data_IF_276583373226
#
_entry.id   IF_276583373226
#
_cell.length_a   1.000
_cell.length_b   1.000
_cell.length_c   1.000
_cell.angle_alpha   90.00
_cell.angle_beta   90.00
_cell.angle_gamma   90.00
#
_symmetry.space_group_name_H-M   'P 1'
#
loop_
_entity.id
_entity.type
_entity.pdbx_description
1 polymer ?
#
# COMPACT_ATOMS: atom_id res chain seq x y z
N UNK A 1 5.34 -5.36 -17.10
CA UNK A 1 4.68 -3.62 -16.90
C UNK A 1 5.61 -2.90 -17.58
N UNK A 2 5.68 -2.22 -18.19
CA UNK A 2 6.41 -1.10 -18.88
C UNK A 2 6.52 0.02 -17.82
N UNK A 3 8.32 0.61 -18.05
CA UNK A 3 8.13 1.87 -16.97
C UNK A 3 7.07 2.73 -16.93
N UNK A 4 6.64 3.15 -18.10
CA UNK A 4 5.62 4.42 -17.89
C UNK A 4 4.28 4.04 -17.82
N UNK A 5 3.51 2.73 -17.47
CA UNK A 5 2.70 2.32 -16.96
C UNK A 5 2.91 2.14 -15.40
N UNK A 6 3.66 1.62 -15.06
CA UNK A 6 4.37 1.37 -13.55
C UNK A 6 4.42 2.88 -13.03
N UNK A 7 5.20 4.22 -13.30
CA UNK A 7 4.72 5.35 -12.79
C UNK A 7 3.81 6.17 -12.79
N UNK A 8 2.36 5.61 -14.08
CA UNK A 8 1.42 6.31 -13.90
C UNK A 8 0.34 5.61 -12.75
N UNK A 9 0.85 4.09 -12.95
CA UNK A 9 -0.17 3.43 -11.78
C UNK A 9 0.23 3.76 -9.93
N UNK A 10 1.60 4.38 -10.33
CA UNK A 10 2.36 5.24 -8.93
C UNK A 10 2.00 5.88 -8.43
N UNK A 11 1.64 7.47 -9.61
CA UNK A 11 1.32 8.55 -9.20
C UNK A 11 -0.20 8.60 -9.08
N UNK A 12 -1.12 7.40 -9.42
CA UNK A 12 -2.64 7.12 -9.31
C UNK A 12 -2.83 6.84 -7.75
N UNK A 13 -2.12 5.81 -7.40
CA UNK A 13 -1.95 5.46 -6.11
C UNK A 13 -1.01 6.31 -5.11
N UNK A 14 -0.26 7.23 -5.09
CA UNK A 14 -0.03 8.76 -4.74
C UNK A 14 -1.36 9.96 -4.17
N UNK A 15 -1.82 9.82 -5.68
CA UNK A 15 -3.27 10.90 -5.28
C UNK A 15 -3.95 10.12 -4.69
N UNK A 16 -4.66 8.93 -4.44
CA UNK A 16 -5.58 8.24 -3.49
C UNK A 16 -5.13 8.00 -2.16
N UNK A 17 -3.76 7.73 -1.56
CA UNK A 17 -3.33 7.57 -0.48
C UNK A 17 -2.91 9.15 0.16
N UNK A 18 -3.38 10.36 -0.58
CA UNK A 18 -2.64 11.63 -0.18
C UNK A 18 -4.19 12.26 -0.13
N UNK A 19 -5.49 11.92 -0.82
CA UNK A 19 -6.41 11.95 -0.63
C UNK A 19 -7.32 12.22 0.66
N UNK A 20 -7.49 13.88 1.08
CA UNK A 20 -8.20 14.17 2.60
C UNK A 20 -9.00 12.46 3.37
N UNK A 21 -10.00 12.92 2.11
CA UNK A 21 -11.02 11.73 2.42
C UNK A 21 -10.54 10.05 2.93
N UNK A 22 -9.69 9.48 2.14
CA UNK A 22 -9.11 8.25 1.82
C UNK A 22 -8.22 8.22 3.44
N UNK A 23 -7.43 9.21 3.79
CA UNK A 23 -6.70 9.47 4.94
C UNK A 23 -7.36 9.44 5.76
N UNK A 24 -8.72 9.76 6.20
CA UNK A 24 -9.59 9.88 7.08
C UNK A 24 -10.31 8.66 7.37
N UNK A 25 -10.58 8.13 6.30
CA UNK A 25 -11.18 6.91 6.16
C UNK A 25 -10.06 5.38 6.72
N UNK A 26 -9.01 5.53 5.92
CA UNK A 26 -8.05 4.33 6.34
C UNK A 26 -7.52 4.73 7.75
N UNK A 27 -7.98 5.91 8.59
CA UNK A 27 -7.30 5.93 9.49
C UNK A 27 -8.49 5.95 10.91
N UNK A 28 -9.91 6.13 10.64
CA UNK A 28 -10.95 5.43 11.22
C UNK A 28 -10.96 3.60 10.94
N UNK A 29 -10.59 3.48 9.70
CA UNK A 29 -11.07 1.56 9.67
C UNK A 29 -9.84 1.46 10.95
N UNK A 30 -8.40 1.73 10.89
CA UNK A 30 -7.34 1.48 11.51
C UNK A 30 -7.69 1.40 13.16
N UNK A 31 -8.49 2.67 13.71
CA UNK A 31 -9.22 2.76 15.24
C UNK A 31 -10.00 1.36 15.16
N UNK A 32 -11.22 1.58 14.10
CA UNK A 32 -12.39 0.22 14.67
C UNK A 32 -11.69 -1.34 14.84
N UNK A 33 -10.54 -1.44 13.94
CA UNK A 33 -9.96 -2.89 13.82
C UNK A 33 -9.18 -3.01 14.96
N UNK A 34 -8.19 -1.96 15.78
CA UNK A 34 -7.55 -1.53 16.92
C UNK A 34 -8.81 -1.97 18.05
N UNK A 35 -9.75 -1.32 18.06
CA UNK A 35 -10.98 -1.11 19.21
C UNK A 35 -11.37 -2.76 18.92
N UNK A 36 -11.76 -4.11 17.81
CA UNK A 36 -11.91 -4.42 17.73
C UNK A 36 -11.13 -5.68 18.44
N UNK A 37 -10.15 -5.77 18.18
CA UNK A 37 -8.66 -6.65 18.78
C UNK A 37 -8.79 -6.86 20.08
N UNK A 38 -8.65 -4.99 20.53
CA UNK A 38 -8.69 -5.05 22.28
C UNK A 38 -10.08 -5.46 22.63
N UNK A 39 -11.31 -5.62 22.22
CA UNK A 39 -12.53 -5.80 22.68
C UNK A 39 -12.79 -6.87 22.62
N UNK A 40 -12.12 -8.23 21.81
CA UNK A 40 -12.00 -9.45 21.75
C UNK A 40 -12.24 -10.10 23.19
N UNK A 41 -13.11 -11.16 23.50
CA UNK A 41 -13.18 -11.86 24.78
C UNK A 41 -13.04 -13.35 24.61
N UNK A 42 -13.50 -13.94 23.27
CA UNK A 42 -13.23 -15.17 22.89
C UNK A 42 -12.14 -15.42 21.61
N UNK A 43 -12.02 -16.43 21.88
CA UNK A 43 -11.10 -16.66 20.36
C UNK A 43 -11.93 -16.48 18.90
N UNK A 44 -12.86 -16.64 18.52
CA UNK A 44 -13.49 -16.78 17.70
C UNK A 44 -13.76 -15.15 17.13
N UNK A 45 -14.03 -13.85 18.64
CA UNK A 45 -13.76 -12.93 18.17
C UNK A 45 -12.69 -12.72 18.13
N UNK A 46 -11.57 -12.94 18.65
CA UNK A 46 -10.04 -12.76 18.09
C UNK A 46 -9.59 -13.10 16.83
N UNK A 47 -9.99 -14.45 16.16
CA UNK A 47 -9.72 -14.56 15.08
C UNK A 47 -10.42 -13.80 13.84
N UNK A 48 -11.71 -13.30 14.02
CA UNK A 48 -12.33 -12.39 13.23
C UNK A 48 -11.66 -11.06 12.89
N UNK A 49 -11.20 -10.37 14.50
CA UNK A 49 -10.58 -9.02 14.08
C UNK A 49 -9.21 -9.53 13.69
N UNK A 50 -8.85 -10.36 13.53
CA UNK A 50 -7.35 -10.78 13.30
C UNK A 50 -7.17 -10.77 11.72
N UNK A 51 -8.24 -11.35 10.95
CA UNK A 51 -8.50 -11.73 9.87
C UNK A 51 -9.29 -10.46 8.92
N UNK A 52 -9.92 -9.33 9.76
CA UNK A 52 -10.28 -8.08 8.99
C UNK A 52 -8.93 -7.24 8.94
N UNK A 53 -8.02 -7.52 10.25
CA UNK A 53 -6.75 -6.48 9.97
C UNK A 53 -6.07 -7.22 8.98
N UNK A 54 -6.25 -8.24 8.80
CA UNK A 54 -5.33 -8.83 7.63
C UNK A 54 -5.56 -8.84 6.08
N UNK A 55 -7.00 -8.44 6.15
CA UNK A 55 -7.45 -7.83 4.77
C UNK A 55 -7.35 -6.91 4.40
N UNK A 56 -7.30 -5.46 5.90
CA UNK A 56 -7.22 -4.43 5.22
C UNK A 56 -5.80 -3.86 5.22
N UNK A 57 -4.96 -4.93 5.42
CA UNK A 57 -3.22 -4.41 5.26
C UNK A 57 -3.23 -5.01 3.65
N UNK A 58 -3.87 -5.54 3.33
CA UNK A 58 -3.58 -6.71 1.95
C UNK A 58 -4.22 -5.19 0.36
N UNK A 59 -5.41 -4.46 1.49
CA UNK A 59 -5.86 -3.17 0.26
C UNK A 59 -4.86 -1.98 0.44
N UNK A 60 -4.46 -2.11 1.94
CA UNK A 60 -3.55 -1.10 1.68
C UNK A 60 -2.35 -1.28 0.94
N UNK A 61 -2.04 -2.27 1.59
CA UNK A 61 -0.52 -2.32 0.61
C UNK A 61 -0.78 -2.91 -0.76
N UNK A 62 -1.65 -3.25 -1.41
CA UNK A 62 -1.89 -3.29 -2.98
C UNK A 62 -1.80 -1.86 -3.37
N UNK A 63 -2.61 -0.89 -2.59
CA UNK A 63 -2.20 0.79 -3.34
C UNK A 63 -0.76 1.46 -3.11
N UNK A 64 -0.27 0.91 -1.98
CA UNK A 64 1.29 1.20 -2.04
C UNK A 64 2.10 0.08 -2.62
N UNK A 65 1.65 -0.94 -2.78
CA UNK A 65 2.82 -1.71 -3.48
C UNK A 65 2.77 -1.29 -5.10
N UNK A 66 2.28 -0.64 -5.54
CA UNK A 66 2.16 0.34 -7.10
C UNK A 66 3.53 1.75 -6.78
N UNK A 67 3.28 2.01 -5.88
CA UNK A 67 4.70 3.17 -5.54
C UNK A 67 5.74 2.19 -5.44
N UNK A 68 6.23 0.99 -4.46
CA UNK A 68 7.47 0.25 -4.86
C UNK A 68 7.66 0.37 -5.68
N UNK A 69 6.68 -1.01 -6.69
CA UNK A 69 7.01 -1.05 -7.70
C UNK A 69 7.30 -0.19 -9.08
N UNK A 70 7.07 0.72 -9.02
CA UNK A 70 7.88 1.75 -9.54
C UNK A 70 9.02 2.70 -9.27
N UNK A 71 9.75 1.89 -7.92
CA UNK A 71 10.97 2.47 -7.63
C UNK A 71 11.73 1.46 -8.02
N UNK A 72 11.16 0.29 -7.29
CA UNK A 72 12.50 -1.01 -8.37
C UNK A 72 12.46 -0.79 -9.98
N UNK A 73 11.50 -0.67 -10.66
CA UNK A 73 12.08 -0.54 -12.17
C UNK A 73 12.51 0.80 -12.00
N UNK A 74 12.50 2.17 -11.42
CA UNK A 74 13.26 3.34 -11.85
C UNK A 74 14.56 2.64 -11.17
N UNK A 75 15.29 2.16 -10.23
CA UNK A 75 16.42 1.40 -9.51
C UNK A 75 16.86 0.51 -10.45
N UNK A 76 15.89 0.02 -11.27
CA UNK A 76 16.67 -1.30 -12.47
C UNK A 76 17.36 -0.15 -13.43
N UNK A 77 16.15 0.82 -13.85
CA UNK A 77 16.80 1.14 -15.38
C UNK A 77 17.90 2.01 -15.03
N UNK A 78 17.75 3.14 -14.13
CA UNK A 78 18.89 3.93 -14.50
C UNK A 78 20.21 3.58 -14.55
N UNK A 79 20.56 2.82 -13.51
CA UNK A 79 22.07 1.68 -14.12
C UNK A 79 22.46 1.80 -15.49
N UNK A 80 21.63 1.04 -16.31
CA UNK A 80 21.41 0.48 -17.29
C UNK A 80 21.86 1.46 -18.01
N UNK A 81 21.10 2.89 -18.18
CA UNK A 81 21.03 3.80 -19.04
C UNK A 81 22.34 4.48 -18.50
N UNK A 82 23.20 4.71 -17.12
CA UNK A 82 24.13 4.95 -17.14
C UNK A 82 25.52 4.27 -17.11
N UNK A 83 25.37 2.98 -18.04
CA UNK A 83 26.34 1.70 -18.52
C UNK A 83 26.04 2.04 -19.99
N UNK A 84 24.81 2.32 -20.61
CA UNK A 84 25.03 2.56 -21.94
C UNK A 84 25.25 4.10 -22.52
N UNK A 85 25.31 5.02 -21.80
CA UNK A 85 25.63 6.01 -22.19
C UNK A 85 27.18 6.69 -21.70
N UNK A 86 27.36 5.92 -20.61
CA UNK A 86 28.99 6.01 -20.46
C UNK A 86 28.66 7.45 -18.98
N UNK A 87 27.24 7.54 -18.35
CA UNK A 87 27.84 7.97 -17.58
C UNK A 87 28.01 7.71 -16.33
#
# INVERSE_FOLDING_TARGET
MNPDEAQARAERARQILEDPMIKESFAAAEDALNRAVRAAKTEQEAFKAAIACQVFDLIKGSIEGHIQTAKIIEYNFKPSLKERFGL
#
